data_IF_153501053993
#
_entry.id   IF_153501053993
#
_cell.length_a   1.000
_cell.length_b   1.000
_cell.length_c   1.000
_cell.angle_alpha   90.00
_cell.angle_beta   90.00
_cell.angle_gamma   90.00
#
_symmetry.space_group_name_H-M   'P 1'
#
loop_
_entity.id
_entity.type
_entity.pdbx_description
1 polymer ?
#
# COMPACT_ATOMS: atom_id res chain seq x y z
N UNK A 1 -3.28 20.64 -7.08
CA UNK A 1 -2.84 19.61 -6.87
C UNK A 1 -3.84 18.22 -6.81
N UNK A 2 -3.23 17.62 -7.98
CA UNK A 2 -3.81 15.76 -7.81
C UNK A 2 -3.39 14.76 -7.09
N UNK A 3 -3.95 14.34 -5.82
CA UNK A 3 -3.69 13.40 -5.80
C UNK A 3 -4.47 11.70 -6.22
N UNK A 4 -3.48 11.10 -6.06
CA UNK A 4 -4.26 9.61 -6.52
C UNK A 4 -5.16 9.21 -5.42
N UNK A 5 -5.71 8.68 -6.09
CA UNK A 5 -7.33 7.91 -4.92
C UNK A 5 -6.71 6.77 -4.07
N UNK A 6 -7.46 6.14 -3.41
CA UNK A 6 -6.98 5.79 -2.40
C UNK A 6 -8.04 4.52 -2.12
N UNK A 7 -8.31 3.24 -2.35
CA UNK A 7 -9.56 2.45 -2.62
C UNK A 7 -9.17 1.34 -1.06
N UNK A 8 -9.97 1.44 0.19
CA UNK A 8 -9.52 0.84 0.99
C UNK A 8 -11.11 -0.14 1.11
N UNK A 9 -10.80 -1.58 1.47
CA UNK A 9 -11.89 -2.43 1.68
C UNK A 9 -12.43 -2.55 2.72
N UNK A 10 -13.24 -3.85 2.80
CA UNK A 10 -13.77 -4.23 4.34
C UNK A 10 -12.88 -4.55 5.52
N UNK A 11 -12.91 -4.03 6.71
CA UNK A 11 -12.44 -4.78 7.49
C UNK A 11 -10.68 -4.68 7.65
N UNK A 12 -10.54 -3.78 7.09
CA UNK A 12 -9.19 -3.28 7.28
C UNK A 12 -8.71 -2.57 8.02
N UNK A 13 -7.49 -2.84 9.05
CA UNK A 13 -7.10 -2.39 9.95
C UNK A 13 -5.65 -1.91 10.01
N UNK A 14 -5.56 -0.65 10.07
CA UNK A 14 -4.55 0.55 9.98
C UNK A 14 -4.00 0.84 11.06
N UNK A 15 -2.69 0.70 11.82
CA UNK A 15 -2.57 0.70 12.79
C UNK A 15 -1.73 2.55 13.26
N UNK A 16 -1.23 3.44 13.97
CA UNK A 16 -1.01 4.31 13.75
C UNK A 16 0.31 4.64 13.29
N UNK A 17 0.22 5.54 12.61
CA UNK A 17 1.41 6.39 12.09
C UNK A 17 1.61 5.83 10.87
N UNK A 18 0.67 4.89 10.09
CA UNK A 18 0.55 4.69 8.85
C UNK A 18 0.71 6.20 7.51
N UNK A 19 1.22 5.76 6.39
CA UNK A 19 1.79 7.12 5.45
C UNK A 19 1.15 6.02 4.32
N UNK A 20 0.16 6.67 3.33
CA UNK A 20 -0.17 6.35 1.77
C UNK A 20 0.23 7.62 0.76
N UNK A 21 1.02 7.55 0.22
CA UNK A 21 1.43 8.36 -0.50
C UNK A 21 0.32 8.42 -1.70
N UNK A 22 -0.22 9.64 -1.88
CA UNK A 22 -1.22 9.66 -2.77
C UNK A 22 -0.41 10.92 -4.04
N UNK A 23 0.40 11.30 -4.01
CA UNK A 23 0.90 12.09 -4.78
C UNK A 23 2.88 12.09 -4.62
N UNK A 24 3.62 12.23 -5.36
CA UNK A 24 4.52 12.30 -5.96
C UNK A 24 5.43 13.32 -6.62
N UNK A 25 6.27 13.88 -6.29
CA UNK A 25 7.40 14.67 -6.86
C UNK A 25 7.51 14.79 -8.30
N UNK A 26 7.33 13.61 -8.56
CA UNK A 26 7.71 13.57 -9.83
C UNK A 26 6.43 14.02 -10.96
N UNK A 27 5.20 13.72 -10.00
CA UNK A 27 3.81 14.39 -11.04
C UNK A 27 3.81 15.57 -11.15
N UNK A 28 4.14 16.21 -10.51
CA UNK A 28 4.69 18.05 -10.57
C UNK A 28 4.72 18.09 -11.87
N UNK A 29 6.19 17.79 -12.48
CA UNK A 29 6.66 18.45 -13.71
C UNK A 29 6.32 16.94 -14.95
N UNK A 30 5.60 15.92 -14.77
CA UNK A 30 5.36 15.40 -15.89
C UNK A 30 4.15 15.64 -16.35
N UNK A 31 4.30 16.58 -16.91
CA UNK A 31 2.94 16.83 -18.19
C UNK A 31 2.11 15.79 -18.67
N UNK A 32 2.48 14.78 -19.06
CA UNK A 32 2.01 13.43 -19.95
C UNK A 32 0.93 13.17 -18.90
N UNK A 33 -0.29 13.03 -19.41
CA UNK A 33 -1.37 12.08 -19.37
C UNK A 33 -1.67 10.67 -19.10
N UNK A 34 -0.82 10.76 -18.05
CA UNK A 34 -1.18 9.34 -17.19
C UNK A 34 -2.05 8.99 -16.37
N UNK A 35 -2.15 8.16 -16.29
CA UNK A 35 -3.89 7.69 -15.74
C UNK A 35 -3.06 7.43 -14.19
N UNK A 36 -3.31 8.50 -13.24
CA UNK A 36 -3.52 8.26 -11.94
C UNK A 36 -3.43 6.91 -11.52
N UNK A 37 -2.18 6.23 -10.90
CA UNK A 37 -2.32 5.07 -10.21
C UNK A 37 -3.66 5.06 -8.84
N UNK A 38 -4.28 3.57 -8.64
CA UNK A 38 -5.28 3.58 -7.68
C UNK A 38 -4.21 2.64 -6.70
N UNK A 39 -4.52 3.41 -5.21
CA UNK A 39 -3.82 2.92 -4.39
C UNK A 39 -5.02 1.84 -3.82
N UNK A 40 -4.83 0.37 -3.57
CA UNK A 40 -5.87 -0.58 -3.23
C UNK A 40 -5.87 -1.47 -2.42
N UNK A 41 -6.42 -0.95 -1.11
CA UNK A 41 -6.13 -2.06 0.01
C UNK A 41 -7.17 -2.61 -0.16
N UNK A 42 -6.99 -3.90 -0.04
CA UNK A 42 -8.23 -5.16 -0.12
C UNK A 42 -8.76 -5.60 1.10
N UNK A 43 -9.87 -6.38 1.01
CA UNK A 43 -10.48 -6.64 2.17
C UNK A 43 -9.63 -7.31 3.27
N UNK A 44 -10.10 -7.36 4.78
CA UNK A 44 -9.25 -7.79 5.56
C UNK A 44 -8.03 -7.77 5.76
N UNK A 45 -7.61 -6.83 5.14
CA UNK A 45 -5.83 -6.18 5.35
C UNK A 45 -5.63 -5.85 7.03
N UNK A 46 -4.20 -6.25 7.77
CA UNK A 46 -4.11 -5.73 8.83
C UNK A 46 -2.35 -5.03 8.60
N UNK A 47 -2.67 -3.76 8.37
CA UNK A 47 -1.18 -2.57 8.33
C UNK A 47 -0.69 -2.37 9.69
N UNK A 48 0.36 -3.02 9.86
CA UNK A 48 1.19 -2.20 11.32
C UNK A 48 1.20 -1.14 11.09
N UNK A 49 2.66 -0.39 12.75
CA UNK A 49 2.67 0.79 12.62
C UNK A 49 3.77 1.21 11.36
N UNK A 50 3.57 2.70 11.38
CA UNK A 50 4.37 3.06 10.54
C UNK A 50 5.01 2.81 9.40
N UNK A 51 4.00 1.67 8.94
CA UNK A 51 3.93 1.54 7.41
C UNK A 51 3.93 2.78 6.72
N UNK A 52 4.67 2.47 5.22
CA UNK A 52 4.74 3.77 4.43
C UNK A 52 4.42 2.89 3.10
N UNK A 53 3.31 3.10 2.32
CA UNK A 53 2.53 2.31 1.65
C UNK A 53 3.02 3.78 -0.29
N UNK A 54 3.43 3.48 -0.40
CA UNK A 54 3.41 4.36 -2.47
C UNK A 54 2.49 3.82 -2.96
N UNK A 55 2.44 4.85 -3.78
CA UNK A 55 1.12 5.33 -4.41
C UNK A 55 0.82 4.07 -6.10
N UNK A 56 -0.11 3.61 -5.89
CA UNK A 56 -0.10 2.79 -7.10
C UNK A 56 -0.36 1.53 -6.50
N UNK A 57 0.18 1.04 -5.10
CA UNK A 57 0.38 -0.42 -5.23
C UNK A 57 -1.41 -1.24 -4.69
N UNK A 58 -1.07 -2.09 -5.25
CA UNK A 58 -2.17 -2.95 -4.15
C UNK A 58 -2.13 -4.21 -3.52
N UNK A 59 -2.56 -3.92 -2.35
CA UNK A 59 -2.46 -5.03 -1.27
C UNK A 59 -3.74 -6.00 -1.40
N UNK A 60 -3.42 -7.10 -1.83
CA UNK A 60 -4.46 -8.62 -1.71
C UNK A 60 -4.79 -8.75 -0.36
N UNK A 61 -6.03 -9.19 -0.29
CA UNK A 61 -7.00 -9.74 0.74
C UNK A 61 -6.20 -10.41 1.54
N UNK A 62 -6.79 -10.36 2.85
CA UNK A 62 -6.21 -11.19 4.04
C UNK A 62 -4.79 -11.00 4.18
N UNK A 63 -3.92 -10.09 3.88
CA UNK A 63 -2.94 -9.93 4.11
C UNK A 63 -2.15 -8.95 5.06
N UNK A 64 -1.20 -9.33 5.45
CA UNK A 64 -0.74 -8.67 6.94
C UNK A 64 0.54 -7.99 6.32
N UNK A 65 0.49 -6.75 6.45
CA UNK A 65 1.94 -6.08 6.33
C UNK A 65 2.73 -5.53 7.70
N UNK A 66 3.82 -6.04 7.95
CA UNK A 66 4.72 -5.82 8.98
C UNK A 66 4.86 -4.43 9.62
N UNK A 67 5.12 -3.88 10.92
CA UNK A 67 5.26 -2.69 11.46
C UNK A 67 6.67 -2.37 10.43
N UNK A 68 6.43 -1.10 10.46
CA UNK A 68 7.94 -0.11 10.05
C UNK A 68 8.07 -0.46 8.63
N UNK A 69 7.21 -1.12 7.72
CA UNK A 69 7.72 -1.59 6.63
C UNK A 69 7.32 -0.51 5.31
N UNK A 70 8.01 -0.65 4.39
CA UNK A 70 7.91 0.33 2.93
C UNK A 70 6.95 -0.41 1.69
N UNK A 71 6.08 -0.69 1.26
CA UNK A 71 5.32 -1.00 0.32
C UNK A 71 5.89 -0.52 -1.13
N UNK A 72 6.23 -1.01 -1.86
CA UNK A 72 6.69 0.00 -3.10
C UNK A 72 6.53 -1.00 -4.49
N UNK A 73 5.69 -2.28 -3.98
CA UNK A 73 4.71 -2.67 -5.22
C UNK A 73 4.00 -3.98 -4.75
N UNK A 74 3.13 -4.47 -5.46
CA UNK A 74 1.99 -4.63 -5.37
C UNK A 74 2.39 -6.29 -4.23
N UNK A 75 1.42 -6.24 -3.36
CA UNK A 75 1.56 -7.44 -2.23
C UNK A 75 0.01 -8.46 -2.74
N UNK A 76 0.72 -9.91 -2.89
CA UNK A 76 -0.53 -10.25 -3.22
C UNK A 76 -1.24 -10.65 -1.88
N UNK A 77 -2.26 -11.57 -2.15
CA UNK A 77 -3.31 -12.12 -0.93
C UNK A 77 -2.37 -13.54 -0.43
N UNK A 78 -3.33 -13.03 0.64
CA UNK A 78 -2.69 -14.15 1.62
C UNK A 78 -1.40 -14.30 2.54
N UNK A 79 -0.78 -13.37 2.69
CA UNK A 79 0.77 -13.23 2.78
C UNK A 79 1.05 -12.58 3.83
N UNK A 80 1.72 -12.63 4.49
CA UNK A 80 2.74 -11.49 5.63
C UNK A 80 3.80 -10.88 5.00
N UNK A 81 3.94 -9.76 4.61
CA UNK A 81 4.92 -9.13 4.15
C UNK A 81 5.43 -8.05 4.85
N UNK A 82 6.74 -8.32 4.39
CA UNK A 82 7.48 -7.04 5.90
C UNK A 82 8.71 -6.57 4.91
N UNK A 83 9.18 -5.54 6.00
CA UNK A 83 11.07 -5.10 5.67
C UNK A 83 10.44 -3.71 4.28
N UNK A 84 11.74 -3.37 4.30
CA UNK A 84 11.81 -1.92 3.24
C UNK A 84 13.22 -2.77 1.96
N UNK A 85 12.89 -2.58 0.93
CA UNK A 85 11.05 -2.68 0.44
C UNK A 85 10.24 -4.01 1.09
N UNK A 86 8.98 -3.88 1.06
CA UNK A 86 8.65 -4.72 1.75
C UNK A 86 8.73 -6.41 0.57
N UNK A 87 8.97 -7.66 1.76
CA UNK A 87 9.15 -8.12 0.97
C UNK A 87 8.13 -9.98 1.19
N UNK A 88 7.90 -10.80 0.66
CA UNK A 88 6.80 -11.71 1.45
C UNK A 88 7.55 -12.72 2.63
N UNK A 89 6.97 -12.51 3.68
CA UNK A 89 8.03 -13.12 4.80
C UNK A 89 7.58 -14.95 4.53
N UNK A 90 6.12 -14.82 4.55
CA UNK A 90 5.62 -16.27 4.36
C UNK A 90 4.18 -16.01 4.22
N UNK A 91 3.54 -17.42 3.84
CA UNK A 91 2.03 -17.23 3.08
C UNK A 91 1.01 -17.68 4.44
N UNK A 92 -0.13 -17.00 4.29
CA UNK A 92 -1.17 -17.44 5.28
C UNK A 92 -2.09 -18.60 4.88
N UNK A 93 -2.00 -19.60 5.24
CA UNK A 93 -3.04 -20.62 4.99
C UNK A 93 -2.53 -21.99 5.45
#
# INVERSE_FOLDING_TARGET
MDYAPIIIGDQVNIAPKVEIYTASPHSITDHRLVARPITTIKDNVWIGCNVCILRGVTIGHNTIIGAGSVVTHDIPANVIAVGNPAHILCKLN
#
